data_IF_717721388993
#
_entry.id   IF_717721388993
#
_cell.length_a   1.000
_cell.length_b   1.000
_cell.length_c   1.000
_cell.angle_alpha   90.00
_cell.angle_beta   90.00
_cell.angle_gamma   90.00
#
_symmetry.space_group_name_H-M   'P 1'
#
loop_
_entity.id
_entity.type
_entity.pdbx_description
1 polymer ?
#
# COMPACT_ATOMS: atom_id res chain seq x y z
N UNK A 1 31.19 -78.04 59.46
CA UNK A 1 30.41 -76.76 59.86
C UNK A 1 28.99 -76.21 59.94
N UNK A 2 29.16 -75.49 60.88
CA UNK A 2 27.58 -75.42 61.54
C UNK A 2 26.05 -74.74 61.32
N UNK A 3 25.57 -74.80 61.48
CA UNK A 3 24.37 -74.48 61.33
C UNK A 3 24.09 -73.33 61.97
N UNK A 4 22.86 -72.66 61.27
CA UNK A 4 21.35 -72.05 62.08
C UNK A 4 21.86 -70.37 62.10
N UNK A 5 20.55 -70.24 60.99
CA UNK A 5 19.84 -69.28 61.36
C UNK A 5 19.58 -68.37 62.76
N UNK A 6 19.00 -67.26 62.58
CA UNK A 6 17.39 -66.55 63.12
C UNK A 6 17.54 -64.75 62.74
N UNK A 7 16.92 -63.53 62.49
CA UNK A 7 15.25 -63.60 63.14
C UNK A 7 14.86 -62.46 62.12
N UNK A 8 13.37 -61.98 62.19
CA UNK A 8 12.74 -62.13 63.46
C UNK A 8 11.14 -61.55 62.13
N UNK A 9 10.02 -62.30 62.96
CA UNK A 9 8.97 -61.61 62.29
C UNK A 9 8.09 -61.03 63.37
N UNK A 10 7.72 -59.73 63.19
CA UNK A 10 6.23 -59.23 63.51
C UNK A 10 6.06 -57.87 62.60
N UNK A 11 4.75 -58.07 61.80
CA UNK A 11 3.34 -58.42 62.19
C UNK A 11 3.03 -56.64 62.87
N UNK A 12 2.29 -55.60 62.36
CA UNK A 12 1.94 -54.59 63.05
C UNK A 12 1.03 -53.82 61.98
N UNK A 13 -0.37 -54.34 62.11
CA UNK A 13 -1.76 -54.33 62.04
C UNK A 13 -2.60 -52.93 61.11
N UNK A 14 -3.10 -52.36 61.12
CA UNK A 14 -3.67 -50.99 60.54
C UNK A 14 -3.33 -49.80 61.01
N UNK A 15 -4.33 -49.34 59.91
CA UNK A 15 -5.18 -48.69 59.59
C UNK A 15 -5.52 -48.25 58.28
N UNK A 16 -6.11 -48.52 57.83
CA UNK A 16 -7.12 -48.45 56.37
C UNK A 16 -7.89 -46.78 56.33
N UNK A 17 -8.02 -46.35 55.20
CA UNK A 17 -8.66 -45.10 54.59
C UNK A 17 -8.08 -43.75 54.68
N UNK A 18 -8.42 -43.06 53.18
CA UNK A 18 -9.00 -42.89 52.44
C UNK A 18 -7.79 -42.56 51.11
N UNK A 19 -7.92 -43.09 49.93
CA UNK A 19 -8.43 -42.66 49.12
C UNK A 19 -7.46 -43.52 47.60
N UNK A 20 -8.73 -44.58 47.30
CA UNK A 20 -8.71 -44.75 45.49
C UNK A 20 -9.34 -44.62 45.10
N UNK A 21 -9.01 -43.64 43.52
CA UNK A 21 -10.24 -44.05 42.69
C UNK A 21 -9.44 -44.73 41.35
N UNK A 22 -9.96 -45.70 40.93
CA UNK A 22 -9.32 -46.95 40.39
C UNK A 22 -9.03 -45.67 38.54
N UNK A 23 -8.37 -46.31 38.01
CA UNK A 23 -8.33 -45.79 36.66
C UNK A 23 -8.90 -47.18 35.70
N UNK A 24 -9.90 -46.80 35.08
CA UNK A 24 -9.96 -48.13 33.95
C UNK A 24 -8.90 -48.12 32.76
N UNK A 25 -8.93 -49.43 32.83
CA UNK A 25 -8.30 -49.48 31.39
C UNK A 25 -9.42 -50.08 30.22
N UNK A 26 -9.25 -48.63 29.50
CA UNK A 26 -10.15 -49.23 28.50
C UNK A 26 -9.75 -48.98 27.09
N UNK A 27 -9.59 -49.76 26.38
CA UNK A 27 -9.61 -50.42 24.93
C UNK A 27 -8.98 -48.94 24.32
N UNK A 28 -7.96 -48.61 23.41
CA UNK A 28 -7.93 -47.03 22.70
C UNK A 28 -8.84 -46.77 21.88
N UNK A 29 -10.00 -46.35 21.68
CA UNK A 29 -11.13 -46.33 20.88
C UNK A 29 -9.91 -45.13 19.33
N UNK A 30 -9.62 -45.81 18.31
CA UNK A 30 -9.28 -44.87 17.38
C UNK A 30 -9.98 -43.44 17.51
N UNK A 31 -9.07 -42.36 17.62
CA UNK A 31 -9.60 -41.23 17.70
C UNK A 31 -9.66 -40.85 16.08
N UNK A 32 -10.48 -40.89 15.57
CA UNK A 32 -11.13 -39.85 14.13
C UNK A 32 -11.24 -38.80 14.86
N UNK A 33 -10.31 -38.00 14.56
CA UNK A 33 -10.88 -36.59 14.53
C UNK A 33 -11.49 -36.59 13.22
N UNK A 34 -12.49 -35.84 13.24
CA UNK A 34 -13.01 -35.63 12.12
C UNK A 34 -12.50 -34.35 11.81
N UNK A 35 -11.54 -34.48 11.16
CA UNK A 35 -10.71 -33.35 9.89
C UNK A 35 -12.29 -32.54 9.38
N UNK A 36 -13.15 -31.30 9.64
CA UNK A 36 -13.76 -31.01 8.63
C UNK A 36 -12.65 -30.66 7.42
N UNK A 37 -12.80 -31.30 6.53
CA UNK A 37 -12.41 -30.72 5.91
C UNK A 37 -12.78 -29.19 5.22
N UNK A 38 -12.72 -28.33 5.53
CA UNK A 38 -12.41 -26.96 5.09
C UNK A 38 -12.03 -27.21 3.79
N UNK A 39 -12.95 -27.39 2.63
CA UNK A 39 -12.72 -26.94 1.40
C UNK A 39 -11.63 -26.56 0.99
N UNK A 40 -10.67 -27.17 0.26
CA UNK A 40 -9.41 -26.20 -0.18
C UNK A 40 -10.14 -25.73 -1.13
N UNK A 41 -10.28 -24.80 -1.23
CA UNK A 41 -10.65 -23.51 -1.88
C UNK A 41 -9.50 -23.98 -2.77
N UNK A 42 -10.24 -24.35 -3.97
CA UNK A 42 -9.54 -24.34 -5.44
C UNK A 42 -8.97 -23.39 -5.54
N UNK A 43 -7.40 -23.69 -5.21
CA UNK A 43 -6.78 -21.97 -6.23
C UNK A 43 -6.82 -21.84 -7.45
N UNK A 44 -7.61 -21.07 -7.80
CA UNK A 44 -7.40 -20.94 -9.38
C UNK A 44 -6.20 -19.75 -9.85
N UNK A 45 -5.63 -20.74 -10.62
CA UNK A 45 -4.15 -20.39 -10.83
C UNK A 45 -4.49 -19.24 -11.90
N UNK A 46 -3.62 -18.46 -11.87
CA UNK A 46 -3.59 -17.31 -12.68
C UNK A 46 -3.24 -17.04 -14.07
N UNK A 47 -3.83 -16.25 -15.45
CA UNK A 47 -3.67 -16.57 -16.76
C UNK A 47 -2.90 -15.52 -17.21
N UNK A 48 -1.52 -15.96 -18.05
CA UNK A 48 -1.13 -14.90 -18.55
C UNK A 48 -1.65 -13.89 -19.66
N UNK A 49 -1.36 -12.39 -19.92
CA UNK A 49 -1.36 -11.34 -20.38
C UNK A 49 -0.23 -10.93 -20.84
N UNK A 50 -0.79 -10.50 -22.35
CA UNK A 50 0.60 -9.37 -22.79
C UNK A 50 0.70 -8.22 -21.78
N UNK A 51 1.91 -7.42 -21.44
CA UNK A 51 1.97 -6.48 -21.29
C UNK A 51 1.26 -5.61 -22.32
N UNK A 52 0.53 -4.47 -22.06
CA UNK A 52 -0.07 -3.17 -22.50
C UNK A 52 0.80 -2.26 -23.31
N UNK A 53 0.70 -2.04 -24.11
CA UNK A 53 1.79 -0.82 -24.69
C UNK A 53 0.94 0.68 -24.42
N UNK A 54 1.58 0.83 -23.58
CA UNK A 54 0.95 2.45 -23.45
C UNK A 54 1.94 3.71 -23.74
N UNK A 55 0.79 4.21 -24.49
CA UNK A 55 1.50 5.82 -24.67
C UNK A 55 1.16 7.00 -23.76
N UNK A 56 2.35 7.33 -23.16
CA UNK A 56 1.96 8.36 -22.53
C UNK A 56 1.62 9.87 -22.88
N UNK A 57 0.41 10.28 -22.14
CA UNK A 57 0.37 11.96 -22.23
C UNK A 57 1.64 12.65 -21.49
N UNK A 58 2.08 13.45 -22.34
CA UNK A 58 3.75 14.11 -21.88
C UNK A 58 3.07 15.88 -21.88
N UNK A 59 2.12 16.29 -20.86
CA UNK A 59 1.49 17.58 -20.79
C UNK A 59 1.85 17.10 -19.20
N UNK A 60 2.94 17.95 -18.45
CA UNK A 60 3.05 17.75 -17.02
C UNK A 60 2.68 19.37 -16.87
N UNK A 61 2.08 19.24 -16.01
CA UNK A 61 1.02 20.25 -14.72
C UNK A 61 2.50 21.47 -14.39
N UNK A 62 2.27 22.60 -14.37
CA UNK A 62 2.57 23.32 -13.47
C UNK A 62 2.28 23.46 -11.45
N UNK A 63 3.20 23.61 -10.75
CA UNK A 63 3.12 23.66 -9.85
C UNK A 63 1.59 24.39 -8.81
N UNK A 64 0.76 24.15 -8.44
CA UNK A 64 -0.07 24.97 -7.79
C UNK A 64 -1.53 24.85 -8.62
N UNK A 65 -1.33 23.95 -10.09
CA UNK A 65 -2.64 23.72 -10.87
C UNK A 65 -3.89 23.86 -10.50
N UNK A 66 -3.94 22.53 -9.36
CA UNK A 66 -5.45 22.81 -8.38
C UNK A 66 -5.65 23.71 -7.79
N UNK A 67 -5.19 24.64 -7.54
CA UNK A 67 -5.40 25.83 -7.38
C UNK A 67 -6.10 26.58 -8.40
N UNK A 68 -5.55 27.01 -9.87
CA UNK A 68 -5.58 27.63 -10.31
C UNK A 68 -6.69 26.94 -11.46
N UNK A 69 -6.93 25.49 -11.69
CA UNK A 69 -7.99 25.16 -12.07
C UNK A 69 -9.44 24.64 -11.37
N UNK A 70 -9.24 25.61 -10.40
CA UNK A 70 -10.75 25.42 -9.19
C UNK A 70 -11.78 25.73 -10.37
N UNK A 71 -12.70 24.81 -10.25
CA UNK A 71 -14.02 25.20 -10.65
C UNK A 71 -14.86 26.49 -9.59
N UNK A 72 -15.75 27.33 -9.85
CA UNK A 72 -16.70 27.85 -8.79
C UNK A 72 -17.38 27.08 -7.39
N UNK A 73 -17.00 25.77 -7.57
CA UNK A 73 -17.25 25.55 -6.20
C UNK A 73 -16.43 25.12 -5.58
N UNK A 74 -15.05 24.66 -6.10
CA UNK A 74 -13.75 24.84 -5.60
C UNK A 74 -13.62 25.77 -5.45
N UNK A 75 -13.66 26.56 -5.93
CA UNK A 75 -13.34 28.27 -5.24
C UNK A 75 -13.62 28.57 -3.93
N UNK A 76 -15.12 28.47 -3.66
CA UNK A 76 -15.99 28.93 -2.60
C UNK A 76 -15.57 27.91 -1.90
N UNK A 77 -14.92 26.35 -2.12
CA UNK A 77 -14.29 25.54 -0.94
C UNK A 77 -13.03 26.07 -0.67
N UNK A 78 -12.38 26.57 -1.51
CA UNK A 78 -10.64 26.72 -1.45
C UNK A 78 -10.68 28.29 -0.25
N UNK A 79 -11.63 28.83 -0.75
CA UNK A 79 -12.11 30.37 0.36
C UNK A 79 -12.61 29.86 1.89
N UNK A 80 -13.43 29.07 1.71
CA UNK A 80 -13.32 28.46 2.88
C UNK A 80 -12.23 27.78 4.02
N UNK A 81 -10.92 27.28 3.70
CA UNK A 81 -9.66 27.19 4.08
C UNK A 81 -9.34 28.44 4.02
N UNK A 82 -9.19 29.70 3.36
CA UNK A 82 -8.41 30.95 3.82
C UNK A 82 -9.07 31.32 4.91
N UNK A 83 -10.15 30.92 5.15
CA UNK A 83 -10.93 31.61 6.33
C UNK A 83 -10.76 30.95 7.40
N UNK A 84 -10.03 29.33 7.89
CA UNK A 84 -9.28 29.01 8.97
C UNK A 84 -8.14 29.03 8.50
N UNK A 85 -7.15 29.84 7.68
CA UNK A 85 -5.76 30.23 7.80
C UNK A 85 -5.46 30.14 9.75
N UNK A 86 -4.03 30.40 9.72
CA UNK A 86 -3.17 30.86 11.12
C UNK A 86 -3.18 32.17 10.80
N UNK A 87 -3.18 33.39 9.91
CA UNK A 87 -3.21 34.46 9.96
C UNK A 87 -3.84 35.35 10.05
N UNK A 88 -3.65 36.61 9.94
CA UNK A 88 -4.71 38.02 10.36
C UNK A 88 -5.81 37.56 9.77
N UNK A 89 -6.54 38.73 9.92
CA UNK A 89 -7.83 38.68 9.23
C UNK A 89 -8.00 39.40 7.98
N UNK A 90 -6.60 40.62 8.19
CA UNK A 90 -6.39 41.34 7.16
C UNK A 90 -5.61 40.44 6.01
N UNK A 91 -4.62 39.68 6.07
CA UNK A 91 -4.47 38.77 5.42
C UNK A 91 -4.93 37.98 4.90
N UNK A 92 -6.21 37.31 5.21
CA UNK A 92 -7.17 36.85 4.97
C UNK A 92 -8.32 36.90 3.70
N UNK A 93 -8.11 38.07 3.98
CA UNK A 93 -9.06 39.30 3.04
C UNK A 93 -8.12 39.63 1.79
N UNK A 94 -6.59 39.77 1.82
CA UNK A 94 -6.05 40.26 0.93
C UNK A 94 -5.40 38.63 -0.09
N UNK A 95 -5.48 37.66 0.83
CA UNK A 95 -5.66 36.42 0.14
C UNK A 95 -6.53 35.74 -0.90
N UNK A 96 -7.99 36.05 -0.66
CA UNK A 96 -9.04 35.89 -1.07
C UNK A 96 -8.77 36.85 -2.58
N UNK A 97 -8.72 38.52 -2.11
CA UNK A 97 -8.79 39.20 -3.40
C UNK A 97 -7.65 38.89 -4.35
N UNK A 98 -6.33 38.49 -3.99
CA UNK A 98 -5.66 38.20 -5.07
C UNK A 98 -5.68 37.05 -5.80
N UNK A 99 -6.71 35.73 -5.15
CA UNK A 99 -6.99 34.65 -5.76
C UNK A 99 -7.95 34.95 -7.03
N UNK A 100 -8.99 35.88 -6.22
CA UNK A 100 -10.10 36.44 -7.63
C UNK A 100 -9.32 37.04 -8.88
N UNK A 101 -8.32 37.38 -8.30
CA UNK A 101 -7.48 38.50 -9.46
C UNK A 101 -7.21 37.76 -10.42
N UNK A 102 -5.99 36.66 -9.62
CA UNK A 102 -5.15 35.18 -10.71
C UNK A 102 -6.56 34.26 -11.17
N UNK A 103 -7.45 34.29 -10.55
CA UNK A 103 -8.51 33.15 -11.46
C UNK A 103 -9.13 34.19 -12.55
N UNK A 104 -9.45 35.26 -13.07
CA UNK A 104 -9.73 36.14 -13.77
C UNK A 104 -8.57 36.36 -14.87
N UNK A 105 -7.68 36.75 -14.56
CA UNK A 105 -6.42 36.22 -15.32
C UNK A 105 -5.75 35.01 -15.88
N UNK A 106 -5.80 33.88 -15.45
CA UNK A 106 -6.13 32.61 -15.59
C UNK A 106 -6.65 31.99 -17.42
N UNK A 107 -5.84 31.24 -17.95
CA UNK A 107 -4.73 30.98 -18.26
C UNK A 107 -3.63 31.72 -18.95
N UNK A 108 -4.31 33.03 -19.65
CA UNK A 108 -3.45 33.59 -20.51
C UNK A 108 -2.63 34.90 -19.89
N UNK A 109 -3.02 35.17 -18.89
CA UNK A 109 -2.27 36.29 -18.11
C UNK A 109 -1.38 35.95 -16.55
N UNK A 110 -0.98 34.96 -16.63
CA UNK A 110 -0.18 34.58 -15.58
C UNK A 110 1.26 35.31 -15.34
N UNK A 111 1.95 35.39 -14.08
CA UNK A 111 3.04 36.00 -13.87
C UNK A 111 3.92 35.09 -12.84
N UNK A 112 4.96 35.40 -12.88
CA UNK A 112 6.02 35.04 -11.57
C UNK A 112 5.80 34.87 -10.49
N UNK A 113 5.29 36.84 -10.33
CA UNK A 113 4.57 36.76 -9.10
C UNK A 113 3.29 36.58 -8.51
N UNK A 114 2.66 35.77 -9.40
CA UNK A 114 1.22 35.08 -9.62
C UNK A 114 1.99 33.45 -8.31
N UNK A 115 3.00 33.38 -8.69
CA UNK A 115 3.55 31.84 -8.89
C UNK A 115 3.78 32.16 -7.31
N UNK A 116 4.64 33.41 -7.03
CA UNK A 116 4.94 33.72 -5.14
C UNK A 116 3.67 34.12 -4.75
N UNK A 117 3.09 34.25 -4.99
CA UNK A 117 1.77 34.42 -4.34
C UNK A 117 0.79 33.22 -3.81
N UNK A 118 0.92 32.45 -4.90
CA UNK A 118 0.04 31.01 -4.89
C UNK A 118 1.17 30.04 -3.99
N UNK A 119 2.01 30.16 -4.08
CA UNK A 119 3.07 29.66 -3.11
C UNK A 119 2.72 29.78 -1.50
N UNK A 120 2.90 31.59 -0.86
CA UNK A 120 2.46 31.77 -0.03
C UNK A 120 0.65 31.36 0.73
N UNK A 121 0.10 31.56 0.00
CA UNK A 121 -1.41 31.18 -0.01
C UNK A 121 -1.30 29.46 -0.11
N UNK A 122 -0.57 28.74 -0.45
CA UNK A 122 -0.83 27.40 -0.94
C UNK A 122 -0.22 26.95 1.05
N UNK A 123 0.72 27.45 1.20
CA UNK A 123 1.71 27.74 2.05
C UNK A 123 0.67 27.78 3.56
N UNK A 124 0.16 28.77 3.87
CA UNK A 124 -1.15 29.24 4.69
C UNK A 124 -2.20 27.95 4.78
N UNK A 125 -2.70 27.65 3.38
CA UNK A 125 -4.04 26.86 3.62
C UNK A 125 -3.65 25.00 4.12
N UNK A 126 -2.19 24.72 3.52
CA UNK A 126 -1.34 23.37 3.67
C UNK A 126 -1.02 23.37 5.55
N UNK A 127 -0.70 24.40 5.54
CA UNK A 127 -0.41 24.70 7.22
C UNK A 127 -1.82 24.13 7.95
N UNK A 128 -3.16 24.48 7.40
CA UNK A 128 -4.25 24.44 8.48
C UNK A 128 -4.69 23.07 7.83
N UNK A 129 -4.60 22.55 6.92
CA UNK A 129 -5.25 21.58 6.31
C UNK A 129 -4.79 20.36 6.84
N UNK A 130 -3.10 20.32 6.50
CA UNK A 130 -2.37 19.63 7.58
C UNK A 130 -2.56 19.15 9.14
N UNK A 131 -3.22 20.42 9.53
CA UNK A 131 -2.90 20.47 11.15
C UNK A 131 -4.83 19.72 10.99
N UNK A 132 -5.78 19.53 10.47
CA UNK A 132 -6.95 19.70 10.51
C UNK A 132 -7.06 17.73 9.84
N UNK A 133 -6.64 17.91 8.89
CA UNK A 133 -6.67 16.38 8.27
C UNK A 133 -5.40 15.43 7.81
N UNK A 134 -4.30 16.01 7.92
CA UNK A 134 -3.16 14.90 8.58
C UNK A 134 -3.00 14.42 9.94
N UNK A 135 -2.72 12.94 9.56
CA UNK A 135 -2.19 12.10 10.63
C UNK A 135 -0.60 12.54 11.06
N UNK A 136 -0.60 12.29 12.73
CA UNK A 136 0.64 12.71 13.19
C UNK A 136 1.95 11.82 12.47
N UNK A 137 2.02 11.17 11.57
CA UNK A 137 2.93 10.31 11.39
C UNK A 137 2.70 9.88 9.83
N UNK A 138 3.61 9.81 9.21
CA UNK A 138 3.38 8.60 7.73
C UNK A 138 4.22 10.11 6.35
N UNK A 139 4.84 9.50 5.78
CA UNK A 139 5.52 9.72 4.33
C UNK A 139 4.43 9.18 3.05
N UNK A 140 5.02 9.23 1.86
CA UNK A 140 4.45 8.76 0.85
C UNK A 140 4.54 7.08 0.72
N UNK A 141 3.47 6.54 0.96
CA UNK A 141 3.85 5.11 1.83
C UNK A 141 2.38 3.95 1.36
N UNK A 142 1.54 3.35 0.85
CA UNK A 142 0.27 2.72 1.26
C UNK A 142 0.10 2.46 2.59
N UNK A 143 -0.63 2.72 3.26
CA UNK A 143 -1.52 3.29 4.46
C UNK A 143 -1.77 1.56 5.11
N UNK A 144 -1.03 1.11 6.68
CA UNK A 144 -1.15 -0.51 6.92
C UNK A 144 -0.48 -1.47 6.57
N UNK A 145 -0.81 -2.40 6.30
CA UNK A 145 -0.45 -3.89 5.58
C UNK A 145 -0.88 -4.17 4.22
N UNK A 146 -1.29 -3.22 3.68
CA UNK A 146 -2.25 -3.27 2.41
C UNK A 146 -0.97 -3.53 0.84
N UNK A 147 0.26 -3.44 1.30
CA UNK A 147 1.10 -4.16 0.34
C UNK A 147 1.44 -5.54 0.64
N UNK A 148 1.44 -5.51 1.97
CA UNK A 148 1.75 -7.58 2.48
C UNK A 148 0.29 -7.96 1.94
N UNK A 149 -0.76 -7.79 2.20
CA UNK A 149 -2.25 -8.19 1.40
C UNK A 149 -1.76 -8.32 -0.01
N UNK A 150 -1.66 -7.67 -0.81
CA UNK A 150 -1.41 -7.46 -2.39
C UNK A 150 -0.15 -8.77 -2.93
N UNK A 151 0.92 -8.68 -1.60
CA UNK A 151 2.31 -9.45 -2.38
C UNK A 151 1.80 -10.92 -1.74
N UNK A 152 0.88 -11.25 -0.69
CA UNK A 152 0.51 -12.73 -0.62
C UNK A 152 -0.31 -13.17 -1.52
N UNK A 153 -1.46 -11.82 -1.64
CA UNK A 153 -2.59 -12.68 -2.63
C UNK A 153 -1.51 -13.08 -3.99
N UNK A 154 -0.53 -12.33 -4.76
CA UNK A 154 -0.07 -12.51 -5.76
C UNK A 154 0.64 -14.10 -5.93
N UNK A 155 1.48 -14.39 -4.37
CA UNK A 155 2.09 -15.28 -4.54
C UNK A 155 1.44 -16.49 -4.35
N UNK A 156 0.31 -16.74 -3.65
CA UNK A 156 -1.09 -17.68 -3.52
C UNK A 156 -1.41 -18.10 -4.80
N UNK A 157 -1.44 -17.04 -5.88
CA UNK A 157 -2.54 -17.16 -7.20
C UNK A 157 -1.65 -17.49 -7.97
N UNK A 158 0.05 -17.64 -7.59
CA UNK A 158 0.91 -18.22 -8.75
C UNK A 158 1.21 -19.37 -8.38
N UNK A 159 0.76 -20.21 -7.56
CA UNK A 159 1.29 -21.75 -6.62
C UNK A 159 2.56 -21.25 -5.86
N UNK A 160 2.69 -20.31 -4.99
CA UNK A 160 4.21 -20.07 -4.21
C UNK A 160 3.39 -20.48 -2.80
N UNK A 161 4.23 -21.80 -2.24
CA UNK A 161 3.68 -22.31 -1.24
C UNK A 161 3.49 -21.39 0.48
N UNK A 162 2.59 -21.45 1.01
CA UNK A 162 2.01 -20.46 2.25
C UNK A 162 3.11 -19.60 2.62
N UNK A 163 4.08 -20.66 3.37
CA UNK A 163 5.33 -20.59 4.06
C UNK A 163 5.80 -19.30 3.66
N UNK A 164 5.97 -19.53 2.34
CA UNK A 164 6.83 -18.69 1.46
C UNK A 164 6.12 -17.32 0.67
N UNK A 165 5.08 -17.81 0.39
CA UNK A 165 4.02 -16.56 0.14
C UNK A 165 3.58 -15.83 1.66
N UNK A 166 4.43 -16.48 2.88
CA UNK A 166 3.50 -15.28 3.97
C UNK A 166 5.29 -14.99 4.03
N UNK A 167 6.40 -15.59 3.81
CA UNK A 167 7.48 -14.47 3.93
C UNK A 167 7.42 -13.48 3.10
N UNK A 168 7.23 -13.66 1.69
CA UNK A 168 7.18 -12.28 1.14
C UNK A 168 5.88 -11.33 1.54
N UNK A 169 4.94 -11.56 2.19
CA UNK A 169 4.09 -11.06 2.47
C UNK A 169 4.29 -9.75 3.68
N UNK A 170 5.48 -10.76 4.72
CA UNK A 170 5.60 -10.33 6.09
C UNK A 170 6.72 -9.01 5.75
N UNK A 171 7.34 -9.24 4.62
CA UNK A 171 8.61 -7.87 3.89
C UNK A 171 8.78 -7.31 3.21
N UNK A 172 6.75 -7.11 2.62
CA UNK A 172 6.63 -6.13 1.86
C UNK A 172 6.30 -4.80 2.32
N UNK A 173 6.23 -4.46 3.25
CA UNK A 173 5.86 -2.91 3.83
C UNK A 173 7.33 -2.37 4.26
N UNK A 174 7.91 -3.37 4.59
CA UNK A 174 9.83 -3.19 5.33
C UNK A 174 10.26 -1.79 4.56
N UNK A 175 10.56 -1.88 3.01
CA UNK A 175 10.64 -0.64 2.42
C UNK A 175 9.74 0.95 2.89
N UNK A 176 8.97 0.90 3.71
CA UNK A 176 8.16 2.04 4.10
C UNK A 176 9.54 2.30 5.24
N UNK A 177 10.26 2.01 5.83
CA UNK A 177 11.13 2.10 7.07
C UNK A 177 12.34 2.59 6.58
N UNK A 178 12.89 2.48 5.52
CA UNK A 178 14.25 2.27 5.30
C UNK A 178 15.26 3.48 4.86
N UNK A 179 13.77 4.54 4.81
CA UNK A 179 14.54 6.19 4.56
C UNK A 179 13.47 7.18 5.06
N UNK A 180 13.88 8.16 5.38
CA UNK A 180 13.15 8.98 5.88
C UNK A 180 13.27 10.32 4.84
N UNK A 181 11.89 11.65 5.12
CA UNK A 181 11.55 12.73 4.41
C UNK A 181 12.17 12.42 3.16
N UNK A 182 13.09 13.71 2.38
CA UNK A 182 12.65 13.70 0.94
C UNK A 182 13.38 12.05 0.17
N UNK A 183 14.04 11.29 0.64
CA UNK A 183 14.67 10.37 0.29
C UNK A 183 13.81 8.99 0.42
N UNK A 184 12.72 9.20 1.52
CA UNK A 184 11.48 8.54 1.64
C UNK A 184 10.63 8.55 0.09
N UNK A 185 10.04 9.79 0.37
CA UNK A 185 9.01 10.26 -1.23
C UNK A 185 10.27 9.61 -2.54
N UNK A 186 11.41 10.21 -2.44
CA UNK A 186 11.87 9.81 -3.89
C UNK A 186 12.24 8.23 -4.47
N UNK A 187 12.24 7.80 -3.05
CA UNK A 187 12.56 6.31 -3.55
C UNK A 187 11.72 5.37 -3.79
N UNK A 188 10.01 5.59 -3.36
CA UNK A 188 8.60 5.53 -3.36
C UNK A 188 7.62 5.94 -4.28
N UNK A 189 8.30 6.73 -5.48
CA UNK A 189 7.82 7.44 -6.57
C UNK A 189 8.47 7.45 -7.45
N UNK A 190 7.62 7.53 -8.77
CA UNK A 190 8.58 7.65 -10.56
C UNK A 190 7.31 8.33 -11.11
N UNK A 191 7.70 9.80 -11.41
CA UNK A 191 6.99 10.21 -12.51
C UNK A 191 7.30 9.79 -14.27
N UNK A 192 6.40 9.55 -14.54
CA UNK A 192 6.86 9.01 -16.44
C UNK A 192 6.75 9.76 -16.88
N UNK A 193 6.32 11.33 -17.03
CA UNK A 193 6.26 12.41 -17.81
C UNK A 193 7.41 13.15 -17.31
N UNK A 194 7.93 12.99 -15.79
CA UNK A 194 9.42 13.53 -15.66
C UNK A 194 10.28 12.28 -15.17
N UNK A 195 10.95 11.29 -16.45
CA UNK A 195 11.73 10.36 -16.12
C UNK A 195 12.85 10.50 -14.67
N UNK A 196 13.13 11.79 -14.60
CA UNK A 196 14.68 11.99 -13.73
C UNK A 196 13.77 12.10 -12.05
N UNK A 197 12.81 12.29 -12.05
CA UNK A 197 12.41 11.76 -10.75
C UNK A 197 11.74 10.78 -10.16
N UNK A 198 12.14 10.35 -9.24
CA UNK A 198 11.70 9.13 -8.17
C UNK A 198 12.27 7.87 -9.19
N UNK A 199 12.30 7.04 -7.78
CA UNK A 199 13.29 5.93 -8.12
C UNK A 199 12.72 4.85 -7.68
N UNK A 200 11.86 4.02 -7.79
CA UNK A 200 11.09 3.12 -7.34
C UNK A 200 10.70 1.84 -8.26
N UNK A 201 10.99 2.49 -9.44
CA UNK A 201 10.86 1.51 -10.70
C UNK A 201 12.24 0.98 -10.60
N UNK A 202 13.29 1.18 -10.56
CA UNK A 202 14.58 1.27 -10.28
C UNK A 202 14.56 0.22 -8.99
N UNK A 203 14.80 0.82 -7.98
CA UNK A 203 14.68 -0.02 -6.56
C UNK A 203 13.40 -1.46 -7.03
N UNK A 204 12.36 -1.90 -7.35
CA UNK A 204 11.63 -2.69 -7.98
C UNK A 204 12.61 -3.45 -8.80
N UNK A 205 13.26 -3.05 -9.62
CA UNK A 205 14.04 -3.88 -10.72
C UNK A 205 15.29 -4.60 -10.06
N UNK A 206 16.20 -3.89 -9.19
CA UNK A 206 16.89 -4.75 -8.71
C UNK A 206 16.40 -5.15 -7.73
N UNK A 207 15.55 -5.22 -6.99
CA UNK A 207 14.93 -6.50 -5.50
C UNK A 207 14.34 -7.49 -6.44
N UNK A 208 13.85 -7.29 -7.44
CA UNK A 208 13.34 -8.26 -8.22
C UNK A 208 14.60 -9.42 -8.97
N UNK A 209 15.51 -8.36 -9.29
CA UNK A 209 16.72 -9.38 -10.06
C UNK A 209 17.25 -10.02 -8.64
N UNK A 210 17.94 -9.61 -7.48
CA UNK A 210 18.04 -10.03 -6.73
C UNK A 210 17.39 -11.09 -6.22
N UNK A 211 16.17 -11.00 -6.13
CA UNK A 211 15.16 -12.18 -5.49
C UNK A 211 15.06 -13.37 -6.57
N UNK A 212 15.50 -13.07 -8.12
CA UNK A 212 15.20 -13.66 -9.09
C UNK A 212 16.88 -15.08 -8.95
N UNK A 213 17.94 -14.17 -8.46
CA UNK A 213 19.14 -14.95 -7.81
C UNK A 213 18.97 -15.63 -6.95
N UNK A 214 18.33 -15.00 -6.00
CA UNK A 214 17.99 -16.16 -4.45
C UNK A 214 17.43 -17.45 -5.03
N UNK A 215 16.55 -16.98 -5.74
CA UNK A 215 15.44 -17.94 -6.06
C UNK A 215 16.33 -19.29 -7.08
N UNK A 216 17.04 -18.86 -8.33
CA UNK A 216 18.25 -19.65 -9.27
C UNK A 216 19.23 -20.36 -7.89
N UNK A 217 19.20 -19.71 -6.92
CA UNK A 217 19.98 -20.44 -5.64
C UNK A 217 19.99 -21.46 -5.00
N UNK A 218 18.07 -21.71 -4.76
CA UNK A 218 17.37 -22.02 -4.17
C UNK A 218 17.46 -21.46 -2.86
N UNK A 219 17.68 -20.47 -2.57
CA UNK A 219 17.81 -19.85 -1.08
C UNK A 219 16.65 -18.91 -1.09
N UNK A 220 15.33 -20.19 -1.05
CA UNK A 220 14.22 -19.51 -1.32
C UNK A 220 13.46 -18.80 -0.34
N UNK A 221 14.05 -18.63 1.12
CA UNK A 221 13.51 -17.56 1.54
C UNK A 221 14.13 -16.00 1.58
N UNK A 222 15.28 -16.52 1.53
CA UNK A 222 15.72 -14.98 1.07
C UNK A 222 15.28 -14.57 -0.70
N UNK A 223 14.62 -15.60 -1.93
CA UNK A 223 14.33 -14.70 -2.36
C UNK A 223 12.88 -14.35 -2.47
N UNK A 224 12.09 -14.71 -1.31
CA UNK A 224 10.59 -14.21 -1.36
C UNK A 224 10.48 -13.14 -0.43
N UNK A 225 11.87 -13.30 0.44
CA UNK A 225 12.19 -11.72 1.20
C UNK A 225 11.90 -10.40 0.29
N UNK A 226 12.99 -10.79 -0.36
CA UNK A 226 12.93 -9.39 -2.09
C UNK A 226 12.16 -9.79 -2.71
N UNK A 227 11.53 -10.55 -2.53
CA UNK A 227 10.25 -10.78 -3.61
C UNK A 227 9.33 -9.52 -3.09
N UNK A 228 9.21 -9.59 -2.06
CA UNK A 228 8.34 -8.79 -0.73
C UNK A 228 8.56 -7.23 -1.11
N UNK A 229 10.00 -6.83 -0.73
CA UNK A 229 10.72 -5.81 -1.44
C UNK A 229 10.43 -5.24 -2.52
N UNK A 230 10.38 -5.89 -3.84
CA UNK A 230 9.84 -5.51 -4.73
C UNK A 230 8.59 -5.50 -5.11
N UNK A 231 7.74 -6.41 -4.95
CA UNK A 231 6.38 -6.06 -5.00
C UNK A 231 5.98 -4.83 -3.93
N UNK A 232 6.69 -4.13 -2.77
CA UNK A 232 6.55 -2.55 -2.41
C UNK A 232 6.26 -1.91 -3.50
N UNK A 233 7.80 -1.74 -4.32
CA UNK A 233 8.18 -0.65 -5.10
C UNK A 233 6.96 -0.66 -6.03
N UNK A 234 6.43 -2.09 -6.93
CA UNK A 234 5.69 -2.04 -7.79
C UNK A 234 4.31 -1.20 -7.48
N UNK A 235 3.66 -1.80 -6.51
CA UNK A 235 2.42 -1.82 -5.84
C UNK A 235 1.93 -0.24 -5.33
N UNK A 236 3.34 0.30 -4.96
CA UNK A 236 3.47 1.97 -4.93
C UNK A 236 2.87 2.46 -6.52
N UNK A 237 3.73 2.35 -7.37
CA UNK A 237 3.24 2.83 -8.85
C UNK A 237 1.73 2.08 -9.49
N UNK A 238 1.14 1.27 -8.59
CA UNK A 238 -0.60 0.99 -9.20
C UNK A 238 -1.07 2.06 -8.05
N UNK A 239 -0.31 3.26 -7.45
CA UNK A 239 -1.42 3.97 -6.53
C UNK A 239 -0.94 5.19 -7.50
N UNK A 240 -1.51 6.36 -8.17
CA UNK A 240 -1.48 7.34 -8.96
C UNK A 240 -0.70 8.72 -8.05
N UNK A 241 -0.89 8.38 -7.37
CA UNK A 241 -0.13 9.65 -6.12
C UNK A 241 1.22 9.49 -5.78
N UNK A 242 1.89 7.90 -6.32
CA UNK A 242 2.95 7.55 -6.35
C UNK A 242 3.85 7.94 -8.15
N UNK A 243 3.11 8.95 -8.61
CA UNK A 243 3.62 8.81 -9.73
C UNK A 243 3.38 10.47 -10.51
N UNK A 244 2.52 11.36 -9.67
CA UNK A 244 2.11 13.18 -10.30
C UNK A 244 2.02 13.74 -8.97
N UNK A 245 2.76 15.09 -9.40
CA UNK A 245 2.02 15.94 -7.98
C UNK A 245 3.19 15.99 -6.87
N UNK A 246 4.49 15.80 -6.98
CA UNK A 246 5.33 15.66 -6.18
C UNK A 246 5.30 17.32 -5.09
N UNK A 247 5.39 18.01 -6.07
CA UNK A 247 5.40 19.41 -5.27
C UNK A 247 3.87 19.87 -4.31
N UNK A 248 3.30 19.44 -5.11
CA UNK A 248 2.15 19.49 -4.36
C UNK A 248 1.60 18.51 -3.07
N UNK A 249 1.95 17.37 -3.35
CA UNK A 249 1.72 16.55 -2.27
C UNK A 249 2.96 16.53 -1.06
N UNK A 250 4.09 17.49 -1.43
CA UNK A 250 4.93 17.91 -0.08
C UNK A 250 4.44 18.84 0.35
N UNK A 251 3.37 19.66 -0.14
CA UNK A 251 3.10 20.79 0.55
C UNK A 251 1.67 20.05 1.47
N UNK A 252 0.88 19.38 0.89
CA UNK A 252 -0.35 18.86 1.53
C UNK A 252 -0.20 17.58 1.48
N UNK A 253 0.89 16.97 2.36
CA UNK A 253 1.24 15.45 2.63
C UNK A 253 -0.10 14.98 3.20
N UNK A 254 -1.55 15.73 3.47
CA UNK A 254 -2.59 14.99 4.42
C UNK A 254 -3.36 14.74 2.99
N UNK A 255 -3.64 15.10 2.09
CA UNK A 255 -4.21 14.52 0.79
C UNK A 255 -3.75 12.98 0.14
N UNK A 256 -2.29 12.46 0.44
CA UNK A 256 -1.91 11.33 0.24
C UNK A 256 -2.20 10.54 1.41
N UNK A 257 -2.10 10.78 3.04
CA UNK A 257 -1.98 9.77 3.95
C UNK A 257 -3.70 10.09 4.18
N UNK A 258 -4.15 10.66 3.53
CA UNK A 258 -5.93 10.44 3.74
C UNK A 258 -6.29 9.48 2.87
N UNK A 259 -5.66 9.54 1.55
CA UNK A 259 -6.13 8.54 0.43
C UNK A 259 -6.08 7.40 0.98
N UNK A 260 -4.66 7.03 1.19
CA UNK A 260 -4.14 5.71 1.66
C UNK A 260 -5.04 4.99 2.70
N UNK A 261 -4.85 6.33 3.95
CA UNK A 261 -5.93 5.61 4.82
C UNK A 261 -7.13 5.16 4.24
N UNK A 262 -7.87 5.96 3.55
CA UNK A 262 -9.14 5.58 3.18
C UNK A 262 -9.10 4.33 2.30
N UNK A 263 -8.11 3.50 1.36
CA UNK A 263 -7.93 2.21 0.81
C UNK A 263 -7.82 1.52 1.89
N UNK A 264 -6.68 1.35 2.73
CA UNK A 264 -6.71 0.85 4.05
C UNK A 264 -8.52 0.35 5.06
N UNK A 265 -8.94 1.18 5.25
CA UNK A 265 -10.06 1.45 5.99
C UNK A 265 -11.33 0.62 5.47
N UNK A 266 -11.02 0.69 4.18
CA UNK A 266 -11.91 -0.02 3.09
C UNK A 266 -11.15 -1.15 2.68
N UNK A 267 -10.17 -1.86 2.77
CA UNK A 267 -10.06 -3.28 2.30
C UNK A 267 -10.76 -4.47 2.46
N UNK A 268 -11.04 -4.44 3.69
CA UNK A 268 -11.88 -5.88 3.91
C UNK A 268 -13.76 -5.46 3.99
N UNK A 269 -14.01 -4.17 4.20
CA UNK A 269 -15.51 -3.71 4.46
C UNK A 269 -15.22 -2.29 3.52
N UNK A 270 -16.99 -2.05 3.81
CA UNK A 270 -16.84 -0.61 2.18
C UNK A 270 -17.29 -1.15 1.18
N UNK A 271 -16.26 -0.28 0.45
CA UNK A 271 -15.89 -0.55 -0.79
C UNK A 271 -15.47 -2.20 -0.85
N UNK A 272 -14.66 -2.76 -0.44
CA UNK A 272 -14.06 -4.08 -0.37
C UNK A 272 -12.82 -4.20 -1.15
N UNK A 273 -12.22 -3.29 -1.27
CA UNK A 273 -10.89 -3.45 -1.96
C UNK A 273 -9.99 -4.44 -2.10
N UNK A 274 -9.60 -5.18 -0.69
CA UNK A 274 -9.45 -6.74 -1.11
C UNK A 274 -10.10 -7.83 -2.32
N UNK A 275 -11.10 -7.67 -2.69
CA UNK A 275 -12.29 -8.16 -3.08
C UNK A 275 -11.61 -8.04 -4.84
N UNK A 276 -11.40 -7.12 -4.80
CA UNK A 276 -10.68 -6.26 -6.48
C UNK A 276 -9.26 -7.18 -6.93
N UNK A 277 -8.07 -6.99 -5.49
CA UNK A 277 -6.97 -8.33 -5.42
C UNK A 277 -7.43 -9.60 -5.66
N UNK A 278 -8.36 -10.24 -4.97
CA UNK A 278 -8.64 -11.48 -5.08
C UNK A 278 -9.50 -11.94 -5.93
N UNK A 279 -10.00 -11.33 -6.67
CA UNK A 279 -10.69 -11.43 -8.19
C UNK A 279 -10.35 -11.44 -8.96
N UNK A 280 -9.00 -10.50 -8.74
CA UNK A 280 -7.98 -10.80 -10.69
C UNK A 280 -7.46 -11.78 -10.25
N UNK A 281 -7.39 -12.42 -11.64
CA UNK A 281 -7.38 -13.72 -11.94
C UNK A 281 -5.67 -13.71 -13.03
N UNK A 282 -5.72 -12.59 -13.89
CA UNK A 282 -4.47 -12.72 -14.72
C UNK A 282 -3.73 -11.61 -14.56
N UNK A 283 -2.44 -11.90 -15.03
CA UNK A 283 -0.96 -11.55 -14.48
C UNK A 283 -0.18 -11.16 -16.14
N UNK A 284 0.75 -10.22 -15.97
CA UNK A 284 1.26 -9.83 -16.78
C UNK A 284 2.72 -10.21 -17.05
N UNK A 285 3.09 -10.72 -18.00
CA UNK A 285 4.51 -11.52 -18.27
C UNK A 285 5.61 -10.48 -18.56
N UNK A 286 6.15 -10.61 -17.18
CA UNK A 286 7.52 -9.62 -17.21
C UNK A 286 8.63 -9.95 -17.64
N UNK A 287 9.10 -9.83 -18.73
CA UNK A 287 10.97 -9.99 -19.16
C UNK A 287 11.60 -9.05 -18.46
N UNK A 288 11.59 -7.56 -18.18
CA UNK A 288 12.41 -6.13 -17.94
C UNK A 288 11.19 -5.56 -16.41
N UNK A 289 11.87 -6.28 -15.34
CA UNK A 289 11.53 -5.53 -14.33
C UNK A 289 10.67 -4.05 -13.82
N UNK A 290 12.42 -3.34 -14.60
CA UNK A 290 12.36 -1.71 -14.73
C UNK A 290 11.36 -0.97 -15.64
N UNK A 291 11.50 -2.02 -16.75
CA UNK A 291 10.07 -1.16 -17.71
C UNK A 291 8.67 -1.26 -17.26
N UNK A 292 8.46 -2.71 -17.25
CA UNK A 292 7.07 -3.18 -16.55
C UNK A 292 6.63 -2.37 -15.63
N UNK A 293 7.34 -2.09 -14.42
CA UNK A 293 7.47 -0.72 -13.56
C UNK A 293 6.72 0.87 -14.30
N UNK A 294 7.87 1.24 -15.06
CA UNK A 294 7.70 2.25 -15.66
C UNK A 294 6.46 2.14 -16.29
N UNK A 295 5.88 1.21 -17.02
CA UNK A 295 4.74 0.98 -17.61
C UNK A 295 3.26 1.00 -16.89
N UNK A 296 3.55 0.46 -15.85
CA UNK A 296 2.57 0.50 -14.74
C UNK A 296 2.45 2.21 -14.00
N UNK A 297 3.29 2.68 -13.62
CA UNK A 297 3.36 4.38 -13.16
C UNK A 297 3.13 4.97 -14.13
N UNK A 298 3.22 4.88 -16.05
CA UNK A 298 2.29 5.24 -16.78
C UNK A 298 1.03 5.04 -16.98
N UNK A 299 0.47 3.60 -16.50
CA UNK A 299 -0.89 3.56 -17.11
C UNK A 299 -1.73 4.17 -15.90
N UNK A 300 -1.07 4.44 -14.80
CA UNK A 300 -1.92 5.09 -13.37
C UNK A 300 -1.68 6.55 -13.27
N UNK A 301 -0.93 7.48 -14.14
CA UNK A 301 -0.69 8.59 -14.11
C UNK A 301 -1.23 9.68 -14.25
N UNK A 302 -2.31 9.34 -15.34
CA UNK A 302 -3.51 10.03 -16.14
C UNK A 302 -4.68 10.46 -15.21
N UNK A 303 -4.34 9.52 -14.00
CA UNK A 303 -5.62 9.67 -12.94
C UNK A 303 -5.13 10.46 -12.01
N UNK A 304 -4.31 10.95 -11.78
CA UNK A 304 -3.17 11.15 -10.56
C UNK A 304 -3.62 13.02 -10.28
N UNK A 305 -3.79 13.61 -11.38
CA UNK A 305 -4.54 14.98 -10.85
C UNK A 305 -5.73 14.89 -10.70
N UNK A 306 -6.74 13.99 -11.51
CA UNK A 306 -8.22 14.22 -10.98
C UNK A 306 -7.96 13.20 -9.67
N UNK A 307 -7.57 12.72 -9.23
CA UNK A 307 -7.69 11.71 -7.61
C UNK A 307 -7.45 12.87 -6.46
N UNK A 308 -5.59 13.57 -7.03
CA UNK A 308 -5.46 14.54 -6.04
C UNK A 308 -6.33 15.50 -5.76
N UNK A 309 -7.30 16.30 -7.09
CA UNK A 309 -8.42 17.29 -6.42
C UNK A 309 -8.93 16.61 -5.78
N UNK A 310 -9.76 15.71 -6.35
CA UNK A 310 -11.41 15.07 -5.52
C UNK A 310 -11.09 14.62 -3.91
N UNK A 311 -9.19 14.43 -3.43
CA UNK A 311 -9.34 14.30 -2.05
C UNK A 311 -8.84 16.05 -1.61
N UNK A 312 -8.43 16.46 -2.01
CA UNK A 312 -8.16 18.42 -1.73
C UNK A 312 -9.09 18.78 -1.64
N UNK A 313 -9.93 18.71 -2.57
CA UNK A 313 -11.60 19.75 -2.22
C UNK A 313 -12.63 18.42 -1.19
N UNK A 314 -12.57 17.30 -1.07
CA UNK A 314 -13.40 16.93 -0.69
C UNK A 314 -12.86 16.21 0.58
N UNK A 315 -12.17 16.64 1.04
CA UNK A 315 -11.08 15.86 2.48
C UNK A 315 -12.11 14.88 3.32
N UNK A 316 -13.38 14.92 3.64
CA UNK A 316 -14.31 14.16 4.56
C UNK A 316 -15.55 13.27 3.60
N UNK A 317 -15.44 13.55 2.31
CA UNK A 317 -16.08 12.78 1.79
C UNK A 317 -15.82 12.31 0.02
N UNK A 318 -14.79 12.31 -0.08
CA UNK A 318 -13.82 11.67 -1.19
C UNK A 318 -14.10 10.63 -1.34
N UNK A 319 -14.06 9.44 -0.57
CA UNK A 319 -14.48 7.90 -0.55
C UNK A 319 -15.69 7.45 -1.07
N UNK A 320 -16.76 8.65 -0.96
CA UNK A 320 -18.18 8.12 -1.72
C UNK A 320 -17.67 8.48 -2.95
N UNK A 321 -16.93 9.52 -3.86
CA UNK A 321 -16.59 9.82 -5.04
C UNK A 321 -16.34 8.30 -6.11
N UNK A 322 -17.49 8.08 -7.08
CA UNK A 322 -17.08 7.01 -7.72
C UNK A 322 -16.12 7.48 -8.59
N UNK A 323 -15.61 8.31 -8.78
CA UNK A 323 -14.02 7.90 -10.02
C UNK A 323 -13.07 7.93 -8.70
N UNK A 324 -13.13 8.52 -7.71
CA UNK A 324 -12.30 7.68 -6.46
C UNK A 324 -11.95 5.99 -6.38
N UNK A 325 -13.62 5.78 -6.31
CA UNK A 325 -13.52 4.35 -6.37
C UNK A 325 -12.86 3.47 -7.51
N UNK A 326 -13.16 3.92 -8.68
CA UNK A 326 -12.71 3.55 -10.00
C UNK A 326 -11.07 3.89 -9.80
N UNK A 327 -10.41 4.90 -10.10
CA UNK A 327 -9.47 4.81 -10.19
C UNK A 327 -8.74 3.73 -8.77
N UNK A 328 -9.10 3.85 -8.11
CA UNK A 328 -8.41 2.58 -6.74
C UNK A 328 -8.91 1.29 -7.15
N UNK A 329 -9.30 1.05 -7.80
CA UNK A 329 -10.38 -0.26 -8.36
C UNK A 329 -9.24 -0.46 -9.70
N UNK A 330 -9.25 0.56 -10.63
CA UNK A 330 -8.19 0.28 -11.48
C UNK A 330 -6.62 0.08 -11.07
N UNK A 331 -5.77 0.56 -9.89
CA UNK A 331 -4.60 0.90 -9.68
C UNK A 331 -4.55 -0.30 -8.72
N UNK A 332 -4.90 -0.98 -8.06
CA UNK A 332 -5.42 -1.70 -7.21
C UNK A 332 -4.86 -3.51 -8.11
N UNK A 333 -5.79 -3.63 -9.32
CA UNK A 333 -5.95 -4.48 -10.22
C UNK A 333 -5.01 -4.83 -10.60
N UNK A 334 -4.16 -3.40 -11.59
CA UNK A 334 -3.09 -3.37 -12.68
C UNK A 334 -1.87 -3.78 -11.48
N UNK A 335 -1.89 -3.17 -10.41
CA UNK A 335 -0.90 -3.68 -9.67
C UNK A 335 -0.78 -5.21 -8.99
N UNK A 336 -1.72 -5.67 -9.13
CA UNK A 336 -1.89 -7.02 -8.54
C UNK A 336 -1.39 -7.92 -9.66
N UNK A 337 -1.96 -7.64 -10.98
CA UNK A 337 -1.41 -8.58 -12.55
C UNK A 337 0.07 -8.12 -12.29
N UNK A 338 0.55 -7.14 -11.71
CA UNK A 338 2.32 -7.04 -12.48
C UNK A 338 2.47 -7.93 -11.33
N UNK A 339 2.12 -7.63 -10.16
CA UNK A 339 2.87 -7.85 -8.38
C UNK A 339 3.08 -9.89 -9.28
N UNK A 340 2.06 -10.05 -9.87
CA UNK A 340 2.39 -11.69 -10.11
C UNK A 340 3.27 -12.06 -11.38
N UNK A 341 3.18 -11.26 -12.25
CA UNK A 341 3.86 -11.15 -13.07
C UNK A 341 5.49 -11.46 -12.38
N UNK A 342 6.00 -10.24 -11.36
CA UNK A 342 6.85 -10.48 -10.43
C UNK A 342 7.58 -12.12 -9.91
N UNK A 343 6.44 -12.40 -9.45
CA UNK A 343 6.27 -13.72 -8.82
C UNK A 343 6.65 -14.57 -10.28
N UNK A 344 6.22 -14.59 -10.91
CA UNK A 344 6.43 -15.46 -12.50
C UNK A 344 8.22 -15.48 -13.05
N UNK A 345 8.04 -13.72 -13.09
CA UNK A 345 9.68 -13.72 -13.41
C UNK A 345 10.69 -13.78 -12.63
N UNK A 346 10.54 -13.73 -11.35
CA UNK A 346 11.66 -14.41 -10.14
C UNK A 346 11.97 -16.18 -10.23
N UNK A 347 10.70 -17.07 -10.90
CA UNK A 347 10.60 -18.52 -10.58
C UNK A 347 10.61 -18.60 -11.82
N UNK A 348 11.32 -18.20 -13.06
CA UNK A 348 11.30 -19.02 -14.26
C UNK A 348 10.26 -19.25 -15.19
#
# INVERSE_FOLDING_TARGET
>A
MRTKKFGLRILILAMLLVSMVFVPASCAKPFTEKITEKAVEEIEYSVPEPEPIITLSTTSKMPYWYLLEADENQQKIFFSYIDNCYVSNEEKKEMKKEMEDIWKRYPDKITEEDYQTLEEISNATSEYLNHKYGNKGIGIQWAGNTHNKMTYSACRKMGVSINYAQTASDYADDPDDWDSGFWQSYNHYYNPVVPTTGYAHVNCANLTNNAKAYYSNSQLTSAYQHLGYATHYMSDLGNPMHTGCEVDQYQNQWVHTSYESYVYNNWDTGQKYGDVVNATNTYYTITNPKQSAENLASSTHPDVDTLYKLVYYNPTTFGSNPDVIAITMYGLREATKYNKGLVNYVRG
#
